data_IF_004586585724
#
_entry.id   IF_004586585724
#
_cell.length_a   1.000
_cell.length_b   1.000
_cell.length_c   1.000
_cell.angle_alpha   90.00
_cell.angle_beta   90.00
_cell.angle_gamma   90.00
#
_symmetry.space_group_name_H-M   'P 1'
#
loop_
_entity.id
_entity.type
_entity.pdbx_description
1 polymer ?
#
# COMPACT_ATOMS: atom_id res chain seq x y z
N UNK A 1 10.46 -25.63 -74.77
CA UNK A 1 11.05 -26.19 -73.21
C UNK A 1 11.55 -24.82 -72.77
N UNK A 2 11.25 -24.14 -71.97
CA UNK A 2 11.72 -23.40 -70.89
C UNK A 2 10.84 -22.55 -70.40
N UNK A 3 11.81 -22.41 -69.08
CA UNK A 3 11.29 -22.30 -67.19
C UNK A 3 11.73 -21.25 -66.97
N UNK A 4 10.62 -21.00 -66.44
CA UNK A 4 9.78 -18.90 -65.68
C UNK A 4 11.02 -19.06 -64.56
N UNK A 5 11.38 -17.95 -64.64
CA UNK A 5 11.88 -17.36 -63.37
C UNK A 5 11.17 -15.20 -63.04
N UNK A 6 10.53 -16.00 -61.71
CA UNK A 6 10.15 -14.44 -61.02
C UNK A 6 11.01 -14.07 -59.94
N UNK A 7 10.88 -12.36 -60.47
CA UNK A 7 11.72 -11.72 -59.48
C UNK A 7 11.04 -11.72 -58.77
N UNK A 8 11.36 -11.40 -57.44
CA UNK A 8 11.16 -11.24 -55.96
C UNK A 8 11.38 -10.23 -55.37
N UNK A 9 10.57 -8.90 -55.11
CA UNK A 9 10.64 -7.51 -54.69
C UNK A 9 10.63 -8.12 -53.34
N UNK A 10 11.86 -7.57 -52.56
CA UNK A 10 11.57 -6.97 -51.46
C UNK A 10 11.61 -5.59 -50.46
N UNK A 11 10.77 -5.49 -49.95
CA UNK A 11 10.36 -4.26 -49.52
C UNK A 11 11.03 -3.96 -48.13
N UNK A 12 12.06 -2.42 -48.01
CA UNK A 12 12.78 -2.53 -47.00
C UNK A 12 11.70 -1.84 -45.54
N UNK A 13 11.64 -2.32 -44.45
CA UNK A 13 10.97 -2.12 -43.27
C UNK A 13 12.44 -1.49 -42.60
N UNK A 14 12.29 0.32 -42.03
CA UNK A 14 13.06 0.64 -41.42
C UNK A 14 13.05 0.39 -40.20
N UNK A 15 13.31 -0.64 -39.19
CA UNK A 15 13.45 -0.53 -37.80
C UNK A 15 14.02 0.64 -37.55
N UNK A 16 13.41 1.94 -36.61
CA UNK A 16 14.18 2.17 -35.55
C UNK A 16 14.48 1.14 -34.18
N UNK A 17 15.14 0.49 -33.83
CA UNK A 17 15.39 -0.28 -32.68
C UNK A 17 16.03 0.96 -31.80
N UNK A 18 15.31 1.61 -30.83
CA UNK A 18 15.78 2.27 -29.64
C UNK A 18 16.53 1.55 -28.92
N UNK A 19 17.76 1.31 -28.99
CA UNK A 19 18.35 0.28 -27.99
C UNK A 19 18.30 1.26 -26.49
N UNK A 20 17.62 -0.08 -25.27
CA UNK A 20 17.78 0.68 -24.21
C UNK A 20 19.11 -0.09 -23.88
N UNK A 21 19.78 0.98 -22.88
CA UNK A 21 20.52 0.72 -22.20
C UNK A 21 20.62 -0.39 -21.09
N UNK A 22 21.24 -1.51 -21.24
CA UNK A 22 21.61 -2.24 -20.69
C UNK A 22 21.96 -2.18 -19.56
N UNK A 23 22.14 -0.92 -18.35
CA UNK A 23 22.57 -0.75 -17.58
C UNK A 23 22.48 -2.11 -16.31
N UNK A 24 22.81 -3.28 -16.10
CA UNK A 24 22.53 -4.26 -15.32
C UNK A 24 23.54 -3.70 -14.01
N UNK A 25 23.13 -3.02 -13.29
CA UNK A 25 23.28 -2.82 -12.08
C UNK A 25 23.79 -3.93 -11.13
N UNK A 26 24.48 -4.58 -11.18
CA UNK A 26 25.37 -5.72 -10.12
C UNK A 26 25.80 -4.86 -9.12
N UNK A 27 24.77 -3.82 -8.51
CA UNK A 27 25.25 -3.31 -7.28
C UNK A 27 25.64 -4.29 -6.07
N UNK A 28 26.19 -4.82 -5.33
CA UNK A 28 26.44 -5.24 -3.67
C UNK A 28 25.10 -4.44 -3.03
N UNK A 29 23.81 -4.75 -2.66
CA UNK A 29 23.10 -4.08 -1.96
C UNK A 29 23.91 -3.70 -0.60
N UNK A 30 24.58 -2.16 -0.70
CA UNK A 30 24.36 -2.05 0.46
C UNK A 30 23.49 -2.10 1.15
N UNK A 31 24.47 -2.33 2.66
CA UNK A 31 23.19 -2.74 3.86
C UNK A 31 22.38 -1.04 3.94
N UNK A 32 21.11 -1.18 3.87
CA UNK A 32 20.47 -0.34 3.97
C UNK A 32 20.17 -0.17 5.64
N UNK A 33 20.59 0.64 6.21
CA UNK A 33 20.13 0.44 7.94
C UNK A 33 19.23 0.28 8.00
N UNK A 34 18.74 -0.80 8.54
CA UNK A 34 17.27 -1.28 9.10
C UNK A 34 16.84 0.10 9.82
N UNK A 35 15.47 0.06 9.81
CA UNK A 35 15.00 1.35 11.11
C UNK A 35 14.64 0.43 12.33
N UNK A 36 15.08 1.32 13.14
CA UNK A 36 14.64 0.82 14.63
C UNK A 36 13.00 0.29 14.90
N UNK A 37 13.00 -0.84 15.01
CA UNK A 37 10.99 -1.13 15.40
C UNK A 37 10.82 -1.30 16.75
N UNK A 38 9.82 -0.62 16.83
CA UNK A 38 8.91 -0.89 17.95
C UNK A 38 7.34 -1.44 17.92
N UNK A 39 7.38 -2.46 18.41
CA UNK A 39 5.94 -2.96 18.53
C UNK A 39 5.79 -2.79 20.38
N UNK A 40 4.71 -1.77 20.18
CA UNK A 40 4.22 -2.17 21.73
C UNK A 40 3.10 -2.16 21.58
N UNK A 41 2.41 -3.39 22.79
CA UNK A 41 0.99 -3.93 23.34
C UNK A 41 0.25 -3.47 24.07
N UNK A 42 1.24 -2.46 24.69
CA UNK A 42 0.45 -1.88 25.94
C UNK A 42 -0.96 -1.61 26.36
N UNK A 43 -1.18 -0.99 24.93
CA UNK A 43 -2.85 0.12 24.82
C UNK A 43 -3.79 -1.60 24.69
N UNK A 44 -3.37 -2.71 23.92
CA UNK A 44 -4.11 -4.34 24.09
C UNK A 44 -3.85 -4.93 25.25
N UNK A 45 -3.07 -4.65 25.67
CA UNK A 45 -2.66 -5.69 27.34
C UNK A 45 -3.64 -4.97 28.05
N UNK A 46 -3.54 -3.79 28.99
CA UNK A 46 -3.95 -2.96 29.49
C UNK A 46 -5.59 -3.26 29.43
N UNK A 47 -6.90 -3.20 28.11
CA UNK A 47 -7.51 -3.41 27.82
C UNK A 47 -8.06 -5.26 28.19
N UNK A 48 -6.82 -6.20 28.19
CA UNK A 48 -7.44 -7.45 28.60
C UNK A 48 -7.31 -7.02 29.74
N UNK A 49 -6.26 -7.21 30.67
CA UNK A 49 -6.43 -6.62 31.75
C UNK A 49 -7.37 -6.67 32.88
N UNK A 50 -8.03 -5.19 32.15
CA UNK A 50 -9.38 -4.92 32.54
C UNK A 50 -10.57 -5.66 32.34
N UNK A 51 -10.54 -6.38 30.91
CA UNK A 51 -11.50 -7.06 30.75
C UNK A 51 -11.80 -8.23 31.50
N UNK A 52 -10.28 -9.14 32.04
CA UNK A 52 -10.79 -10.22 32.74
C UNK A 52 -11.42 -9.54 34.27
N UNK A 53 -10.97 -8.57 34.83
CA UNK A 53 -11.61 -8.36 35.93
C UNK A 53 -13.20 -7.63 36.05
N UNK A 54 -13.76 -7.04 34.87
CA UNK A 54 -14.90 -5.74 34.89
C UNK A 54 -16.03 -6.96 34.32
N UNK A 55 -15.35 -8.32 33.15
CA UNK A 55 -16.11 -9.13 32.58
C UNK A 55 -16.73 -8.56 31.34
N UNK A 56 -17.36 -7.37 31.65
CA UNK A 56 -18.26 -6.68 30.60
C UNK A 56 -18.18 -5.11 30.54
N UNK A 57 -17.50 -4.44 31.40
CA UNK A 57 -17.04 -2.93 30.92
C UNK A 57 -16.37 -2.73 30.29
N UNK A 58 -16.54 -2.68 29.02
CA UNK A 58 -15.91 -2.66 27.91
C UNK A 58 -15.25 -0.55 27.90
N UNK A 59 -16.51 0.18 27.89
CA UNK A 59 -15.84 1.82 27.84
C UNK A 59 -14.86 2.06 29.32
N UNK A 60 -15.00 1.20 30.55
CA UNK A 60 -14.26 1.68 31.34
C UNK A 60 -12.48 1.23 30.65
N UNK A 61 -12.46 -0.51 30.11
CA UNK A 61 -11.34 -0.86 29.17
C UNK A 61 -11.00 0.11 28.42
N UNK A 62 -11.78 0.70 27.73
CA UNK A 62 -11.22 1.41 26.45
C UNK A 62 -10.34 2.62 27.03
N UNK A 63 -11.28 3.32 28.26
CA UNK A 63 -10.82 4.87 28.80
C UNK A 63 -9.29 4.01 29.62
N UNK A 64 -8.89 3.05 30.55
CA UNK A 64 -7.44 2.12 30.20
C UNK A 64 -7.21 2.27 29.09
N UNK A 65 -6.95 1.50 28.18
CA UNK A 65 -6.08 1.42 27.61
C UNK A 65 -5.64 2.75 26.46
N UNK A 66 -6.59 3.91 26.11
CA UNK A 66 -6.33 4.94 26.42
C UNK A 66 -5.58 5.76 27.50
N UNK A 67 -5.09 5.83 28.34
CA UNK A 67 -3.93 6.01 29.29
C UNK A 67 -2.82 5.47 28.22
N UNK A 68 -2.29 4.63 27.88
CA UNK A 68 -1.02 4.35 27.59
C UNK A 68 -0.93 5.00 26.25
N UNK A 69 0.64 4.99 25.63
CA UNK A 69 1.13 5.82 24.41
C UNK A 69 0.11 5.49 22.98
N UNK A 70 0.05 4.17 22.91
CA UNK A 70 -0.74 3.76 21.77
C UNK A 70 -2.45 4.60 21.96
N UNK A 71 -2.93 4.06 23.05
CA UNK A 71 -3.76 4.24 23.12
C UNK A 71 -4.50 5.78 22.81
N UNK A 72 -3.50 6.88 23.35
CA UNK A 72 -3.53 8.12 23.24
C UNK A 72 -3.39 8.29 21.74
N UNK A 73 -2.59 7.89 20.86
CA UNK A 73 -2.73 8.03 19.35
C UNK A 73 -3.58 7.52 18.71
N UNK A 74 -4.10 6.36 18.81
CA UNK A 74 -5.75 5.95 18.45
C UNK A 74 -7.07 6.84 19.12
N UNK A 75 -7.10 7.52 20.42
CA UNK A 75 -8.01 8.23 20.52
C UNK A 75 -7.67 10.03 19.33
N UNK A 76 -7.05 10.60 19.18
CA UNK A 76 -6.34 11.46 18.36
C UNK A 76 -6.77 10.58 16.92
N UNK A 77 -7.09 9.81 16.30
CA UNK A 77 -6.93 9.63 15.14
C UNK A 77 -8.57 9.43 14.51
N UNK A 78 -9.54 8.66 16.29
CA UNK A 78 -10.82 8.20 15.85
C UNK A 78 -11.45 9.70 14.97
N UNK A 79 -11.51 10.83 15.53
CA UNK A 79 -12.04 11.52 14.75
C UNK A 79 -12.15 11.71 13.43
N UNK A 80 -11.07 11.40 12.50
CA UNK A 80 -10.82 11.62 11.00
C UNK A 80 -11.39 10.62 10.58
N UNK A 81 -11.78 9.14 10.78
CA UNK A 81 -13.09 8.22 10.31
C UNK A 81 -14.08 8.39 9.72
N UNK A 82 -14.61 9.49 9.88
CA UNK A 82 -16.22 9.47 9.78
C UNK A 82 -16.84 9.03 10.51
N UNK A 83 -18.12 9.04 10.34
CA UNK A 83 -19.02 8.01 10.72
C UNK A 83 -19.10 6.47 10.62
N UNK A 84 -18.33 5.66 10.79
CA UNK A 84 -18.49 4.05 10.55
C UNK A 84 -20.08 3.92 10.65
N UNK A 85 -20.25 2.91 9.66
CA UNK A 85 -21.82 2.38 10.12
C UNK A 85 -22.03 1.78 11.14
N UNK A 86 -22.93 1.85 12.16
CA UNK A 86 -23.41 1.09 12.99
C UNK A 86 -23.36 -0.56 12.47
N UNK A 87 -22.55 -0.80 12.60
CA UNK A 87 -22.14 -2.36 12.49
C UNK A 87 -21.51 -2.93 13.59
N UNK A 88 -22.17 -3.51 14.31
CA UNK A 88 -21.96 -4.46 15.71
C UNK A 88 -20.77 -5.15 15.92
N UNK A 89 -19.30 -4.81 15.43
CA UNK A 89 -18.04 -5.73 15.64
C UNK A 89 -18.58 -6.36 16.41
N UNK A 90 -18.42 -7.71 16.41
CA UNK A 90 -18.93 -9.07 17.19
C UNK A 90 -17.75 -8.81 18.27
N UNK A 91 -17.70 -8.40 19.58
CA UNK A 91 -16.53 -8.13 20.62
C UNK A 91 -15.81 -9.91 20.87
N UNK A 92 -14.77 -9.60 20.52
CA UNK A 92 -13.52 -10.73 20.49
C UNK A 92 -13.93 -11.16 21.68
N UNK A 93 -13.46 -12.71 21.97
CA UNK A 93 -13.42 -13.09 23.23
C UNK A 93 -11.77 -12.43 23.81
N UNK A 94 -12.24 -11.81 25.41
CA UNK A 94 -10.37 -11.56 26.07
C UNK A 94 -9.58 -12.66 26.01
N UNK A 95 -9.87 -14.03 25.90
CA UNK A 95 -8.78 -15.16 25.30
C UNK A 95 -8.01 -14.45 23.72
N UNK A 96 -9.23 -14.44 22.98
CA UNK A 96 -8.38 -14.69 21.66
C UNK A 96 -8.06 -13.21 21.42
N UNK A 97 -7.99 -11.69 22.10
CA UNK A 97 -7.10 -10.92 22.06
C UNK A 97 -5.81 -10.99 22.98
N UNK A 98 -5.96 -11.96 23.89
CA UNK A 98 -4.58 -12.64 24.48
C UNK A 98 -3.77 -13.46 23.48
N UNK A 99 -4.42 -14.44 23.01
CA UNK A 99 -3.87 -15.53 21.77
C UNK A 99 -2.89 -14.56 20.39
N UNK A 100 -3.53 -13.20 19.72
CA UNK A 100 -3.34 -12.67 19.14
C UNK A 100 -2.11 -11.63 19.61
N UNK A 101 -1.95 -11.04 21.36
CA UNK A 101 -0.34 -10.76 21.18
C UNK A 101 0.22 -11.62 21.62
N UNK A 102 0.24 -12.36 21.93
CA UNK A 102 1.00 -13.51 22.41
C UNK A 102 1.63 -14.28 21.18
N UNK A 103 1.12 -14.10 19.96
CA UNK A 103 1.19 -14.43 18.76
C UNK A 103 1.99 -13.41 18.37
N UNK A 104 1.87 -12.38 18.21
CA UNK A 104 2.77 -10.77 17.49
C UNK A 104 3.60 -10.97 18.24
N UNK A 105 3.96 -10.98 19.43
CA UNK A 105 5.23 -11.19 20.56
C UNK A 105 6.42 -12.34 19.49
N UNK A 106 6.07 -13.08 18.77
CA UNK A 106 6.93 -13.77 18.08
C UNK A 106 6.99 -13.43 16.77
N UNK A 107 6.34 -12.28 15.96
CA UNK A 107 7.17 -12.05 15.02
C UNK A 107 8.34 -11.70 14.38
N UNK A 108 8.81 -11.77 13.49
CA UNK A 108 10.01 -11.80 12.78
C UNK A 108 9.84 -10.50 12.03
N UNK A 109 9.34 -9.14 12.50
CA UNK A 109 9.09 -7.88 12.13
C UNK A 109 10.68 -7.23 11.14
N UNK A 110 11.75 -8.04 11.67
CA UNK A 110 12.76 -7.56 10.91
C UNK A 110 12.69 -8.07 9.53
N UNK A 111 12.64 -9.15 9.74
CA UNK A 111 12.69 -9.71 8.34
C UNK A 111 11.22 -9.34 7.77
N UNK A 112 10.04 -9.07 7.80
CA UNK A 112 9.02 -8.27 7.21
C UNK A 112 9.30 -6.63 6.68
N UNK A 113 10.20 -6.12 7.29
CA UNK A 113 10.56 -4.90 7.29
C UNK A 113 11.79 -4.58 6.20
N UNK A 114 12.56 -5.59 6.43
CA UNK A 114 13.59 -6.11 5.04
C UNK A 114 12.71 -6.70 3.53
N UNK A 115 12.04 -7.54 3.68
CA UNK A 115 11.01 -8.09 2.28
C UNK A 115 10.24 -6.33 2.08
N UNK A 116 10.08 -5.77 2.65
CA UNK A 116 9.04 -4.49 2.28
C UNK A 116 10.10 -3.80 1.92
N UNK A 117 11.16 -3.30 2.28
CA UNK A 117 12.27 -2.41 1.92
C UNK A 117 12.96 -2.94 0.42
N UNK A 118 12.70 -3.89 0.44
CA UNK A 118 12.89 -4.64 -1.28
C UNK A 118 12.13 -3.51 -2.61
N UNK A 119 11.41 -3.17 -2.08
CA UNK A 119 10.18 -2.15 -2.72
C UNK A 119 10.50 -0.76 -3.13
N UNK A 120 10.98 0.21 -2.12
CA UNK A 120 12.02 1.68 -2.02
C UNK A 120 12.76 1.40 -2.50
N UNK A 121 13.53 2.82 -2.54
CA UNK A 121 14.71 3.13 -3.00
C UNK A 121 15.36 3.51 -2.08
N UNK A 122 16.81 3.35 -1.33
CA UNK A 122 17.30 3.34 -0.09
C UNK A 122 17.41 4.66 0.48
N UNK A 123 16.89 4.52 1.96
CA UNK A 123 16.50 5.67 2.77
C UNK A 123 17.73 6.25 3.02
N UNK A 124 17.78 7.78 3.18
CA UNK A 124 18.96 8.86 3.26
C UNK A 124 18.69 9.01 4.93
N UNK A 125 19.59 9.37 5.40
CA UNK A 125 19.75 9.21 6.94
C UNK A 125 19.94 8.25 7.78
N UNK A 126 19.67 8.64 8.95
CA UNK A 126 19.59 7.72 10.33
C UNK A 126 18.81 7.70 10.88
N UNK A 127 18.18 6.85 12.07
CA UNK A 127 17.41 6.88 12.69
C UNK A 127 16.18 6.94 12.58
N UNK A 128 15.19 6.30 11.35
CA UNK A 128 14.18 5.46 10.97
C UNK A 128 13.71 4.74 11.98
N UNK A 129 12.44 5.29 12.44
CA UNK A 129 11.86 3.87 13.80
C UNK A 129 10.66 3.77 13.17
N UNK A 130 9.96 2.72 12.61
CA UNK A 130 8.98 1.79 12.64
C UNK A 130 8.12 1.49 14.30
N UNK A 131 6.90 2.83 14.27
CA UNK A 131 6.75 2.56 15.81
C UNK A 131 5.42 1.80 15.20
N UNK A 132 4.80 0.65 15.66
CA UNK A 132 3.57 -0.40 16.01
C UNK A 132 3.20 0.20 17.36
N UNK A 133 1.88 0.61 17.15
CA UNK A 133 0.66 0.39 18.12
C UNK A 133 -0.40 -0.58 17.98
N UNK A 134 -0.19 -1.56 19.72
CA UNK A 134 -1.33 -2.62 19.09
C UNK A 134 -2.35 -2.08 20.20
N UNK A 135 -3.26 -1.64 20.02
CA UNK A 135 -4.48 -0.90 21.11
C UNK A 135 -5.87 -1.43 21.30
N UNK A 136 -6.41 -1.55 22.53
CA UNK A 136 -8.07 -2.15 22.01
C UNK A 136 -8.93 -1.01 22.72
N UNK A 137 -8.58 0.38 22.46
CA UNK A 137 -9.59 1.74 21.70
C UNK A 137 -10.18 1.99 20.87
N UNK A 138 -9.51 0.96 19.74
CA UNK A 138 -9.27 1.12 18.13
C UNK A 138 -11.55 1.44 17.76
N UNK A 139 -11.76 0.37 18.22
CA UNK A 139 -13.41 -0.15 17.96
C UNK A 139 -14.75 0.86 18.85
N UNK A 140 -15.51 1.40 18.35
CA UNK A 140 -16.17 1.15 16.57
C UNK A 140 -15.38 2.19 15.67
N UNK A 141 -14.39 2.77 14.99
CA UNK A 141 -14.02 3.96 15.01
C UNK A 141 -12.90 4.26 13.39
N UNK A 142 -12.15 2.72 13.69
CA UNK A 142 -11.25 2.39 12.37
C UNK A 142 -11.20 1.01 12.69
N UNK A 143 -10.67 0.88 11.11
CA UNK A 143 -10.11 -0.50 10.29
C UNK A 143 -9.84 -1.30 11.37
N UNK A 144 -9.15 -2.81 10.68
CA UNK A 144 -7.99 -3.32 11.45
C UNK A 144 -6.94 -2.99 11.85
N UNK A 145 -6.56 -2.12 10.82
CA UNK A 145 -5.06 -1.14 10.86
C UNK A 145 -4.75 -0.24 10.02
N UNK A 146 -3.85 0.92 10.00
CA UNK A 146 -3.69 2.26 9.65
C UNK A 146 -2.30 2.79 9.62
N UNK A 147 -1.49 3.67 8.70
CA UNK A 147 -0.93 4.50 9.06
C UNK A 147 -1.44 5.70 9.23
N UNK A 148 -0.77 6.56 10.53
CA UNK A 148 -1.19 8.00 10.50
C UNK A 148 0.45 8.71 10.94
N UNK A 149 0.38 10.06 10.53
CA UNK A 149 1.47 10.84 10.70
C UNK A 149 1.15 11.52 12.40
N UNK A 150 1.98 11.49 13.28
CA UNK A 150 1.80 11.93 14.14
C UNK A 150 3.26 13.16 14.77
N UNK A 151 2.82 14.33 15.36
CA UNK A 151 4.05 15.30 16.03
C UNK A 151 4.09 15.12 17.28
N UNK A 152 5.32 15.47 18.17
CA UNK A 152 5.72 15.83 19.47
C UNK A 152 5.78 16.69 19.86
N UNK A 153 5.07 17.26 20.67
CA UNK A 153 5.00 19.06 21.60
C UNK A 153 5.11 18.50 23.13
N UNK A 154 6.45 18.95 23.64
CA UNK A 154 6.77 18.25 24.85
C UNK A 154 6.57 17.12 25.41
N UNK A 155 6.71 16.11 24.28
CA UNK A 155 6.35 14.83 24.64
C UNK A 155 4.77 14.34 24.65
N UNK A 156 4.01 15.64 24.09
CA UNK A 156 2.73 15.37 23.67
C UNK A 156 2.24 15.20 22.32
N UNK A 157 1.83 13.84 21.96
CA UNK A 157 1.40 13.43 20.69
C UNK A 157 0.56 14.77 20.16
N UNK A 158 0.57 14.93 18.95
CA UNK A 158 -0.87 15.19 17.48
C UNK A 158 -0.68 15.25 16.73
N UNK A 159 -1.42 14.95 15.89
CA UNK A 159 -1.57 14.71 14.40
C UNK A 159 -1.26 15.58 13.23
N UNK A 160 -0.36 15.48 12.68
CA UNK A 160 0.22 15.86 11.54
C UNK A 160 0.09 15.54 10.12
N UNK A 161 -1.04 15.13 9.40
CA UNK A 161 -0.90 14.44 8.05
C UNK A 161 0.36 15.01 7.36
N UNK A 162 1.02 15.92 7.25
CA UNK A 162 1.90 16.23 6.14
C UNK A 162 3.06 16.39 6.43
N UNK A 163 3.68 16.27 8.04
CA UNK A 163 5.02 16.52 8.36
C UNK A 163 5.17 15.31 9.55
N UNK A 164 4.20 14.70 9.86
CA UNK A 164 4.81 13.68 11.09
C UNK A 164 5.67 13.10 11.21
N UNK A 165 5.63 12.39 11.87
CA UNK A 165 6.52 10.99 12.03
C UNK A 165 5.58 9.56 11.50
N UNK A 166 5.09 8.39 10.68
CA UNK A 166 4.34 7.85 10.28
C UNK A 166 4.30 6.78 11.15
N UNK A 167 3.34 6.32 11.83
CA UNK A 167 3.16 5.79 12.96
C UNK A 167 1.79 4.48 12.42
N UNK A 168 2.07 3.29 13.23
CA UNK A 168 0.95 2.05 12.94
C UNK A 168 0.20 1.71 13.67
N UNK A 169 -1.10 1.83 13.90
CA UNK A 169 -1.93 1.56 14.75
C UNK A 169 -2.56 0.21 14.30
N UNK A 170 -2.99 -0.42 15.13
CA UNK A 170 -3.08 -2.13 15.21
C UNK A 170 -4.12 -2.26 16.01
N UNK A 171 -5.81 -2.45 15.63
CA UNK A 171 -7.25 -2.51 16.53
C UNK A 171 -6.71 -4.03 17.11
N UNK A 172 -6.66 -4.67 18.17
CA UNK A 172 -6.52 -5.54 18.57
C UNK A 172 -8.05 -6.44 18.78
N UNK A 173 -8.84 -5.72 19.08
CA UNK A 173 -10.31 -6.46 18.97
C UNK A 173 -10.75 -6.81 17.36
N UNK A 174 -11.04 -5.51 16.64
CA UNK A 174 -11.10 -6.05 15.44
C UNK A 174 -10.32 -6.78 14.57
N UNK A 175 -8.96 -7.12 14.86
CA UNK A 175 -8.19 -8.18 14.31
C UNK A 175 -8.30 -9.47 14.98
N UNK A 176 -8.68 -9.47 16.39
CA UNK A 176 -9.31 -10.70 17.12
C UNK A 176 -10.53 -11.38 16.67
N UNK A 177 -11.17 -10.34 15.85
CA UNK A 177 -12.81 -11.21 15.51
C UNK A 177 -12.47 -12.14 13.42
N UNK A 178 -11.61 -11.78 13.49
CA UNK A 178 -10.91 -12.09 12.25
C UNK A 178 -10.76 -14.09 12.49
N UNK A 179 -10.64 -14.30 13.23
CA UNK A 179 -10.05 -15.28 13.70
C UNK A 179 -11.36 -16.59 13.81
N UNK A 180 -11.43 -18.16 13.42
CA UNK A 180 -12.30 -18.76 13.05
C UNK A 180 -11.48 -19.94 13.37
N UNK A 181 -12.52 -21.10 13.77
CA UNK A 181 -11.90 -22.63 14.15
C UNK A 181 -10.74 -22.38 13.32
N UNK A 182 -9.64 -22.66 13.39
CA UNK A 182 -8.20 -22.82 12.36
C UNK A 182 -7.58 -22.20 11.53
N UNK A 183 -7.79 -20.63 11.55
CA UNK A 183 -7.05 -19.46 11.14
C UNK A 183 -6.41 -18.83 12.43
N UNK A 184 -5.32 -18.40 12.56
CA UNK A 184 -4.82 -17.83 14.02
C UNK A 184 -5.01 -16.00 12.81
N UNK A 185 -6.02 -15.05 13.27
CA UNK A 185 -5.62 -13.74 13.52
C UNK A 185 -4.46 -13.18 13.42
N UNK A 186 -3.33 -13.53 14.21
CA UNK A 186 -2.23 -12.74 13.73
C UNK A 186 -1.41 -13.16 12.12
N UNK A 187 -2.14 -14.24 11.84
CA UNK A 187 -1.10 -14.55 10.64
C UNK A 187 -2.29 -13.86 9.13
N UNK A 188 -3.44 -13.71 10.07
CA UNK A 188 -4.22 -12.96 8.36
C UNK A 188 -3.54 -11.50 8.40
N UNK A 189 -3.56 -10.56 9.72
CA UNK A 189 -2.63 -9.70 9.69
C UNK A 189 -1.28 -9.42 9.04
N UNK A 190 -0.66 -10.27 9.06
CA UNK A 190 1.10 -10.66 8.75
C UNK A 190 0.93 -9.67 6.92
N UNK A 191 0.30 -10.03 5.89
CA UNK A 191 -0.13 -9.90 5.25
C UNK A 191 -0.35 -8.25 5.11
N UNK A 192 -1.54 -7.88 5.82
CA UNK A 192 -1.63 -6.00 6.29
C UNK A 192 -0.68 -5.73 6.74
N UNK A 193 0.36 -6.52 7.45
CA UNK A 193 1.89 -5.76 7.86
C UNK A 193 2.29 -4.81 6.75
N UNK A 194 2.93 -5.84 5.73
CA UNK A 194 3.42 -5.92 4.34
C UNK A 194 3.17 -4.46 3.63
N UNK A 195 1.91 -4.68 3.39
CA UNK A 195 0.87 -3.10 2.74
C UNK A 195 1.51 -1.92 3.68
N UNK A 196 0.80 -2.17 5.14
CA UNK A 196 1.10 -0.70 5.81
C UNK A 196 2.92 -0.63 6.41
N UNK A 197 3.73 -1.22 6.16
CA UNK A 197 4.95 -1.17 6.62
C UNK A 197 5.41 -0.61 5.23
N UNK A 198 5.10 -0.79 3.66
CA UNK A 198 5.37 -0.21 2.65
C UNK A 198 5.05 1.55 2.42
N UNK A 199 3.38 1.56 2.88
CA UNK A 199 3.20 3.18 3.17
C UNK A 199 4.35 3.87 4.12
N UNK A 200 4.51 3.17 4.97
CA UNK A 200 5.73 3.74 5.59
C UNK A 200 7.45 4.16 5.12
N UNK A 201 7.46 3.17 4.91
CA UNK A 201 8.79 3.29 3.98
C UNK A 201 8.86 4.18 2.83
N UNK A 202 7.45 4.07 2.14
CA UNK A 202 7.26 4.79 0.97
C UNK A 202 7.38 6.40 1.51
N UNK A 203 6.79 6.70 2.99
CA UNK A 203 6.38 8.10 3.37
C UNK A 203 8.20 8.67 3.68
N UNK A 204 8.62 7.75 4.53
CA UNK A 204 10.03 8.19 4.95
C UNK A 204 11.14 8.24 3.26
N UNK A 205 11.15 7.64 2.14
CA UNK A 205 11.72 7.85 1.35
C UNK A 205 11.39 9.09 0.60
N UNK A 206 9.99 9.69 -0.01
CA UNK A 206 9.76 10.70 -0.52
C UNK A 206 9.81 12.10 0.22
N UNK A 207 9.96 11.73 1.98
CA UNK A 207 10.34 12.78 2.42
C UNK A 207 11.60 13.33 2.36
N UNK A 208 12.77 12.46 1.84
CA UNK A 208 14.03 13.40 1.44
C UNK A 208 14.75 13.20 0.10
N UNK A 209 13.49 12.92 -1.09
CA UNK A 209 13.70 13.19 -2.19
C UNK A 209 12.76 14.67 -3.01
N UNK A 210 14.18 15.31 -3.30
CA UNK A 210 13.00 16.75 -3.72
C UNK A 210 12.31 17.13 -4.63
N UNK A 211 12.61 15.62 -5.77
CA UNK A 211 11.20 15.70 -6.87
C UNK A 211 9.66 14.93 -6.17
N UNK A 212 9.94 14.39 -5.47
CA UNK A 212 9.04 13.79 -4.38
C UNK A 212 8.44 14.78 -3.70
N UNK A 213 8.68 16.10 -2.79
CA UNK A 213 8.44 16.31 -2.36
C UNK A 213 8.12 17.98 -3.24
N UNK A 214 8.71 18.03 -4.14
CA UNK A 214 7.99 19.37 -5.71
C UNK A 214 6.22 18.70 -5.43
N UNK A 215 6.67 17.12 -5.87
CA UNK A 215 5.01 16.36 -6.35
C UNK A 215 4.08 16.76 -5.60
N UNK A 216 4.20 16.50 -4.58
CA UNK A 216 3.56 16.27 -3.53
C UNK A 216 3.13 18.04 -3.07
N UNK A 217 4.08 18.84 -3.01
CA UNK A 217 3.50 20.48 -2.43
C UNK A 217 2.31 21.04 -3.91
N UNK A 218 2.41 19.77 -5.18
CA UNK A 218 1.82 20.82 -6.22
C UNK A 218 0.65 19.27 -6.33
N UNK A 219 -0.24 18.85 -5.56
CA UNK A 219 -1.36 18.01 -5.43
C UNK A 219 -2.55 18.72 -5.84
N UNK A 220 -3.06 17.87 -6.85
CA UNK A 220 -4.21 18.08 -7.49
C UNK A 220 -5.10 16.83 -7.24
N UNK A 221 -6.73 16.83 -7.59
CA UNK A 221 -7.20 15.30 -7.16
C UNK A 221 -6.68 14.25 -8.42
N UNK A 222 -6.33 14.61 -9.61
CA UNK A 222 -5.86 13.98 -10.42
C UNK A 222 -4.47 13.47 -10.26
N UNK A 223 -3.79 14.49 -9.83
CA UNK A 223 -2.32 13.81 -9.04
C UNK A 223 -2.51 12.71 -7.81
N UNK A 224 -3.07 12.92 -6.98
CA UNK A 224 -3.53 11.84 -6.03
C UNK A 224 -3.81 10.77 -6.68
N UNK A 225 -5.33 10.84 -7.59
CA UNK A 225 -5.28 9.54 -8.11
C UNK A 225 -4.66 8.34 -8.47
N UNK A 226 -3.33 10.02 -9.12
CA UNK A 226 -2.09 8.88 -9.98
C UNK A 226 -1.20 8.08 -8.78
N UNK A 227 -1.24 8.65 -7.57
CA UNK A 227 -0.61 8.44 -6.34
C UNK A 227 -0.78 7.42 -6.39
N UNK A 228 -2.11 7.51 -6.15
CA UNK A 228 -3.03 6.32 -5.19
C UNK A 228 -2.97 4.57 -5.96
N UNK A 229 -2.98 4.87 -7.75
CA UNK A 229 -2.78 3.70 -8.73
C UNK A 229 -1.10 2.97 -8.12
N UNK A 230 -0.43 3.90 -7.74
CA UNK A 230 1.13 3.37 -7.42
C UNK A 230 1.30 2.91 -6.00
N UNK A 231 1.16 3.73 -5.10
CA UNK A 231 0.96 3.64 -3.44
C UNK A 231 0.10 2.46 -3.12
N UNK A 232 -1.00 2.77 -3.06
CA UNK A 232 -2.31 1.37 -2.88
C UNK A 232 -1.89 0.49 -3.60
N UNK A 233 -1.21 0.62 -5.37
CA UNK A 233 -1.15 -0.71 -6.04
C UNK A 233 0.08 -1.16 -5.32
N UNK A 234 0.94 -1.13 -5.08
CA UNK A 234 2.42 -1.64 -4.51
C UNK A 234 1.76 -2.23 -3.12
N UNK A 235 1.33 -1.52 -1.99
CA UNK A 235 1.09 -2.11 -1.15
C UNK A 235 0.24 -3.23 -0.72
N UNK A 236 -0.96 -3.69 -1.38
CA UNK A 236 -1.72 -4.33 -1.68
C UNK A 236 -1.04 -5.49 -2.80
N UNK A 237 0.24 -5.27 -3.52
CA UNK A 237 0.78 -6.53 -4.18
C UNK A 237 2.03 -7.19 -3.09
N UNK A 238 2.45 -6.18 -2.29
CA UNK A 238 2.90 -6.47 -1.01
C UNK A 238 2.34 -7.85 0.41
N UNK A 239 1.20 -6.90 0.43
CA UNK A 239 -0.28 -7.27 1.31
C UNK A 239 -1.27 -8.74 0.66
N UNK A 240 -0.72 -8.93 -0.36
CA UNK A 240 -1.42 -10.35 -0.60
C UNK A 240 -0.81 -11.35 -1.77
N UNK A 241 0.21 -12.15 -0.92
CA UNK A 241 1.16 -13.11 -0.96
C UNK A 241 0.45 -14.19 -2.37
N UNK A 242 -1.45 -14.02 -2.53
CA UNK A 242 -1.52 -15.19 -3.57
C UNK A 242 -1.17 -14.67 -5.32
N UNK A 243 -1.12 -13.15 -5.17
CA UNK A 243 -0.82 -12.52 -6.45
C UNK A 243 0.69 -12.68 -6.93
N UNK A 244 1.49 -13.17 -6.05
CA UNK A 244 2.50 -13.96 -6.63
C UNK A 244 2.79 -15.28 -6.71
N UNK A 245 1.83 -15.85 -6.06
CA UNK A 245 1.56 -17.23 -5.75
C UNK A 245 0.71 -18.29 -7.44
N UNK A 246 0.20 -17.59 -7.30
CA UNK A 246 -1.02 -17.71 -8.34
C UNK A 246 -1.35 -16.82 -9.74
N UNK A 247 -0.82 -15.54 -9.32
CA UNK A 247 -1.08 -14.68 -10.48
C UNK A 247 -2.44 -13.71 -9.76
N UNK A 248 -2.33 -12.72 -10.90
CA UNK A 248 -3.38 -11.32 -10.13
C UNK A 248 -4.81 -11.58 -10.87
N UNK A 249 -5.99 -12.33 -10.20
CA UNK A 249 -7.43 -12.39 -11.15
C UNK A 249 -7.75 -11.04 -12.33
N UNK A 250 -7.32 -11.95 -12.95
CA UNK A 250 -7.58 -10.98 -15.18
C UNK A 250 -8.73 -10.52 -14.95
N UNK A 251 -9.95 -10.85 -14.49
CA UNK A 251 -11.04 -10.32 -14.27
C UNK A 251 -11.64 -9.75 -13.66
N UNK A 252 -10.96 -9.49 -12.56
CA UNK A 252 -11.12 -8.43 -11.64
C UNK A 252 -10.08 -6.63 -12.36
N UNK A 253 -8.58 -7.37 -12.22
CA UNK A 253 -7.57 -6.21 -12.90
C UNK A 253 -8.39 -5.88 -14.46
N UNK A 254 -9.01 -6.47 -15.09
CA UNK A 254 -9.50 -5.31 -15.80
C UNK A 254 -10.79 -4.78 -15.88
N UNK A 255 -11.77 -4.95 -14.90
CA UNK A 255 -12.64 -4.16 -14.89
C UNK A 255 -12.13 -3.53 -13.89
N UNK A 256 -11.55 -3.03 -13.39
CA UNK A 256 -10.70 -1.71 -12.17
C UNK A 256 -10.15 -0.97 -13.15
N UNK A 257 -9.51 -1.52 -14.44
CA UNK A 257 -8.42 -0.70 -15.58
C UNK A 257 -9.48 0.11 -15.97
N UNK A 258 -10.93 -0.97 -16.81
CA UNK A 258 -11.93 0.14 -16.92
C UNK A 258 -12.52 1.10 -16.15
N UNK A 259 -12.53 0.90 -15.14
CA UNK A 259 -13.21 1.86 -14.34
C UNK A 259 -12.11 3.11 -13.78
N UNK A 260 -11.24 2.76 -14.26
CA UNK A 260 -10.00 3.90 -13.94
C UNK A 260 -9.47 4.83 -15.33
N UNK A 261 -9.92 4.25 -16.58
CA UNK A 261 -10.06 4.87 -17.75
C UNK A 261 -11.00 5.53 -17.71
N UNK A 262 -12.31 5.59 -17.07
CA UNK A 262 -13.35 6.06 -17.42
C UNK A 262 -13.35 7.11 -16.40
N UNK A 263 -13.03 7.50 -15.23
CA UNK A 263 -12.56 8.69 -14.53
C UNK A 263 -11.70 8.96 -15.07
N UNK A 264 -10.84 9.00 -15.11
CA UNK A 264 -9.61 9.61 -16.10
C UNK A 264 -10.35 10.48 -17.59
N UNK A 265 -11.17 9.72 -18.02
CA UNK A 265 -11.81 10.45 -19.33
C UNK A 265 -12.73 11.46 -18.45
N UNK A 266 -12.96 10.98 -17.38
CA UNK A 266 -13.95 12.18 -16.60
C UNK A 266 -13.29 13.31 -15.75
N UNK A 267 -12.03 13.18 -15.55
CA UNK A 267 -11.26 14.31 -15.30
C UNK A 267 -10.66 15.36 -16.59
N UNK A 268 -10.80 14.86 -17.54
CA UNK A 268 -10.69 15.67 -19.05
C UNK A 268 -12.05 16.01 -19.16
N UNK A 269 -12.85 15.83 -19.43
CA UNK A 269 -14.30 16.45 -19.51
C UNK A 269 -14.60 17.10 -18.15
N UNK A 270 -14.24 17.61 -17.07
CA UNK A 270 -14.52 17.93 -16.03
C UNK A 270 -15.78 17.53 -15.33
N UNK A 271 -16.32 16.31 -15.36
CA UNK A 271 -17.13 15.66 -14.77
C UNK A 271 -17.06 14.52 -14.03
N UNK A 272 -15.56 14.67 -13.87
CA UNK A 272 -15.34 14.16 -12.40
C UNK A 272 -15.70 14.13 -10.59
N UNK A 273 -16.97 13.07 -10.14
CA UNK A 273 -17.08 13.49 -9.36
C UNK A 273 -16.63 13.13 -7.51
N UNK A 274 -16.55 13.80 -6.87
CA UNK A 274 -15.90 13.16 -4.95
C UNK A 274 -16.39 11.52 -4.98
N UNK A 275 -17.50 11.30 -5.21
CA UNK A 275 -17.50 9.38 -5.18
C UNK A 275 -16.39 8.85 -6.11
N UNK A 276 -16.44 9.41 -7.40
CA UNK A 276 -15.38 8.64 -8.11
C UNK A 276 -13.98 8.46 -7.46
N UNK A 277 -13.62 9.47 -6.74
CA UNK A 277 -12.45 9.85 -5.90
C UNK A 277 -12.03 8.78 -4.76
N UNK A 278 -13.24 8.79 -4.71
CA UNK A 278 -13.61 8.28 -3.01
C UNK A 278 -13.48 6.28 -3.15
N UNK A 279 -14.07 5.97 -3.94
CA UNK A 279 -14.05 4.30 -4.32
C UNK A 279 -12.33 4.35 -5.01
N UNK A 280 -11.25 5.25 -5.48
CA UNK A 280 -10.06 4.82 -6.14
C UNK A 280 -9.68 3.54 -5.01
N UNK A 281 -9.46 4.34 -3.38
CA UNK A 281 -9.11 3.50 -2.51
C UNK A 281 -10.23 3.32 -1.69
N UNK A 282 -11.14 3.44 -1.09
CA UNK A 282 -12.19 3.45 -0.24
C UNK A 282 -13.41 2.67 -0.76
N UNK A 283 -14.08 1.63 0.12
CA UNK A 283 -14.79 0.79 -0.19
C UNK A 283 -14.30 -0.57 0.12
N UNK A 284 -15.51 -1.25 -0.42
CA UNK A 284 -15.24 -2.77 -0.50
C UNK A 284 -13.61 -3.29 -1.52
N UNK A 285 -13.23 -4.36 -0.47
CA UNK A 285 -11.76 -4.39 -1.41
C UNK A 285 -11.88 -4.95 -2.90
N UNK A 286 -12.63 -5.08 -3.32
CA UNK A 286 -12.65 -5.45 -5.04
C UNK A 286 -13.62 -3.95 -5.76
N UNK A 287 -13.64 -3.25 -5.06
CA UNK A 287 -14.49 -1.79 -5.55
C UNK A 287 -13.57 -0.90 -5.47
N UNK A 288 -12.42 -0.88 -5.10
CA UNK A 288 -11.14 0.30 -4.60
C UNK A 288 -10.50 -0.27 -6.27
N UNK A 289 -10.83 0.43 -7.29
CA UNK A 289 -10.41 0.18 -8.57
C UNK A 289 -8.89 0.76 -9.09
N UNK A 290 -8.46 2.19 -8.00
CA UNK A 290 -6.72 2.43 -8.43
C UNK A 290 -6.04 1.65 -7.62
N UNK A 291 -6.62 1.02 -6.46
CA UNK A 291 -5.62 -0.07 -5.53
C UNK A 291 -5.58 -1.50 -6.66
N UNK A 292 -6.85 -2.07 -6.97
CA UNK A 292 -7.08 -2.94 -8.16
C UNK A 292 -6.01 -3.04 -9.10
N UNK A 293 -6.24 -1.47 -9.83
CA UNK A 293 -5.29 -1.60 -10.93
C UNK A 293 -4.19 -1.45 -10.64
N UNK A 294 -3.27 -0.77 -9.58
CA UNK A 294 -2.20 -0.70 -9.22
C UNK A 294 -1.72 -2.51 -9.18
N UNK A 295 -2.52 -3.24 -8.26
CA UNK A 295 -2.55 -4.34 -7.71
C UNK A 295 -1.90 -5.27 -9.17
N UNK A 296 -2.67 -4.84 -9.98
CA UNK A 296 -2.33 -6.01 -11.29
C UNK A 296 -1.32 -5.18 -11.97
N UNK A 297 -1.08 -4.02 -12.47
CA UNK A 297 0.51 -3.45 -12.55
C UNK A 297 1.87 -3.98 -11.94
N UNK A 298 1.85 -3.95 -10.46
CA UNK A 298 2.84 -4.15 -9.26
C UNK A 298 3.21 -5.68 -9.89
N UNK A 299 1.78 -6.38 -9.64
CA UNK A 299 2.30 -8.17 -10.29
C UNK A 299 2.40 -8.34 -11.70
N UNK A 300 2.39 -7.52 -12.55
CA UNK A 300 2.64 -7.31 -13.99
C UNK A 300 4.41 -6.85 -14.15
N UNK A 301 4.55 -5.94 -13.57
CA UNK A 301 5.70 -5.65 -13.42
C UNK A 301 6.77 -6.75 -13.09
N UNK A 302 6.43 -6.87 -11.68
CA UNK A 302 7.21 -8.27 -11.08
C UNK A 302 7.69 -9.44 -11.96
N UNK A 303 6.07 -9.99 -12.35
CA UNK A 303 6.51 -10.95 -13.35
C UNK A 303 6.89 -10.80 -14.35
N UNK A 304 7.28 -9.52 -15.20
CA UNK A 304 8.09 -9.75 -16.38
C UNK A 304 9.60 -9.19 -16.02
N UNK A 305 9.78 -8.20 -15.21
CA UNK A 305 10.62 -7.59 -14.75
C UNK A 305 11.58 -7.44 -13.42
N UNK A 306 11.05 -8.18 -12.70
CA UNK A 306 11.38 -8.55 -11.09
C UNK A 306 10.80 -7.04 -10.57
N UNK A 307 11.27 -7.19 -9.28
CA UNK A 307 11.17 -6.08 -7.83
C UNK A 307 11.91 -5.63 -8.09
N UNK A 308 13.00 -4.98 -8.77
CA UNK A 308 13.90 -4.42 -8.71
C UNK A 308 13.43 -3.05 -10.06
N UNK A 309 12.44 -3.34 -10.86
CA UNK A 309 11.80 -2.46 -11.50
C UNK A 309 10.70 -2.19 -11.10
N UNK A 310 10.04 -2.83 -9.86
CA UNK A 310 8.69 -2.08 -9.34
C UNK A 310 9.59 -0.79 -8.27
N UNK A 311 10.84 -1.11 -7.74
CA UNK A 311 11.89 -0.44 -6.60
C UNK A 311 12.03 0.61 -7.55
N UNK A 312 12.34 0.74 -9.09
CA UNK A 312 12.80 1.87 -9.55
C UNK A 312 11.43 2.31 -10.24
N UNK A 313 10.42 2.00 -10.49
CA UNK A 313 9.04 3.06 -10.39
C UNK A 313 8.87 4.03 -9.40
N UNK A 314 8.84 3.56 -7.84
CA UNK A 314 8.82 4.31 -6.73
C UNK A 314 9.96 5.50 -6.58
N UNK A 315 10.96 4.99 -7.41
CA UNK A 315 12.60 6.29 -7.44
C UNK A 315 12.28 7.02 -8.66
N UNK A 316 11.02 6.55 -9.75
CA UNK A 316 10.67 7.56 -10.76
C UNK A 316 9.67 8.18 -10.73
N UNK A 317 8.30 7.70 -10.32
CA UNK A 317 7.16 8.44 -9.78
C UNK A 317 5.99 7.02 -10.43
N UNK A 318 4.79 7.66 -10.06
CA UNK A 318 3.87 6.97 -10.65
C UNK A 318 3.29 7.01 -12.25
N UNK A 319 3.39 7.71 -12.77
CA UNK A 319 3.73 7.67 -14.60
C UNK A 319 4.81 6.49 -15.08
N UNK A 320 5.84 6.40 -14.31
CA UNK A 320 6.90 5.48 -14.46
C UNK A 320 6.40 4.12 -14.51
N UNK A 321 5.62 3.96 -13.10
CA UNK A 321 5.06 2.75 -12.74
C UNK A 321 3.67 2.15 -13.67
N UNK A 322 3.36 2.94 -14.19
CA UNK A 322 2.00 2.62 -15.26
C UNK A 322 2.65 2.62 -16.73
N UNK A 323 3.74 3.60 -17.13
CA UNK A 323 4.71 2.88 -18.37
C UNK A 323 5.27 1.81 -18.03
N UNK A 324 6.22 0.95 -16.83
CA UNK A 324 6.53 -0.19 -16.90
C UNK A 324 5.77 -1.38 -17.25
N UNK A 325 4.47 -1.35 -16.79
CA UNK A 325 3.29 -2.39 -16.72
C UNK A 325 2.87 -2.37 -18.40
N UNK A 326 2.72 -1.01 -18.90
CA UNK A 326 2.58 -1.18 -20.28
C UNK A 326 3.64 -1.60 -21.15
N UNK A 327 4.71 -1.24 -20.79
CA UNK A 327 5.93 -2.32 -21.35
C UNK A 327 6.01 -4.02 -21.37
N UNK A 328 5.28 -4.13 -19.60
CA UNK A 328 5.45 -5.52 -19.39
C UNK A 328 4.32 -6.54 -20.15
N UNK A 329 3.23 -5.38 -20.73
CA UNK A 329 2.04 -6.55 -21.57
C UNK A 329 2.69 -6.38 -23.22
N UNK A 330 3.66 -5.78 -23.46
CA UNK A 330 4.23 -5.79 -24.97
C UNK A 330 5.06 -6.75 -25.15
N UNK A 331 5.67 -7.31 -23.83
CA UNK A 331 6.38 -8.78 -23.82
C UNK A 331 5.78 -9.91 -23.10
N UNK A 332 5.12 -9.53 -22.43
CA UNK A 332 3.83 -10.77 -22.08
C UNK A 332 2.45 -10.57 -22.44
N UNK A 333 2.07 -11.46 -23.45
CA UNK A 333 0.24 -11.44 -24.24
C UNK A 333 -0.74 -11.58 -23.42
N UNK A 334 -0.08 -12.45 -21.75
CA UNK A 334 -1.05 -12.78 -21.08
C UNK A 334 -1.39 -11.85 -19.98
N UNK A 335 -1.14 -10.71 -19.87
CA UNK A 335 -1.02 -9.55 -19.22
C UNK A 335 -2.26 -8.74 -19.91
N UNK A 336 -3.64 -8.49 -19.35
CA UNK A 336 -4.36 -7.54 -20.22
C UNK A 336 -3.43 -6.47 -20.32
N UNK A 337 -3.56 -5.67 -21.45
CA UNK A 337 -2.88 -4.54 -22.30
C UNK A 337 -3.61 -3.12 -21.34
N UNK A 338 -2.98 -2.55 -21.26
CA UNK A 338 -3.84 -0.81 -20.70
C UNK A 338 -4.92 0.05 -21.99
N UNK A 339 -5.54 0.42 -21.86
CA UNK A 339 -6.27 1.47 -22.63
C UNK A 339 -5.74 2.20 -22.78
N UNK A 340 -6.00 2.76 -24.18
CA UNK A 340 -5.24 4.14 -24.99
C UNK A 340 -5.27 5.28 -23.82
N UNK A 341 -6.58 5.24 -23.02
CA UNK A 341 -6.57 6.52 -21.72
C UNK A 341 -5.84 6.77 -21.45
N UNK A 342 -5.14 4.98 -20.67
CA UNK A 342 -4.57 5.16 -19.26
C UNK A 342 -3.02 5.47 -19.56
N UNK A 343 -3.02 4.63 -20.88
CA UNK A 343 -1.62 4.97 -21.83
C UNK A 343 -1.34 6.87 -22.01
N UNK A 344 -2.12 7.04 -22.50
CA UNK A 344 -1.93 8.57 -22.89
C UNK A 344 -2.13 9.29 -21.49
N UNK A 345 -2.49 9.01 -20.36
CA UNK A 345 -2.52 9.65 -18.93
C UNK A 345 -0.97 9.41 -18.68
N UNK A 346 -0.65 8.45 -18.60
CA UNK A 346 1.00 8.25 -17.76
C UNK A 346 2.11 8.66 -18.87
N UNK A 347 1.52 9.12 -20.17
CA UNK A 347 2.94 9.85 -21.17
C UNK A 347 2.31 11.74 -21.22
N UNK A 348 1.93 12.08 -20.37
CA UNK A 348 1.81 13.40 -19.88
C UNK A 348 3.12 14.42 -19.10
N UNK A 349 3.76 15.55 -19.53
CA UNK A 349 5.01 15.60 -19.00
C UNK A 349 4.59 15.88 -17.61
N UNK A 350 3.59 16.20 -17.32
CA UNK A 350 3.58 17.23 -16.29
C UNK A 350 3.09 16.02 -15.02
N UNK A 351 3.40 14.75 -15.54
CA UNK A 351 3.57 13.22 -14.47
C UNK A 351 4.68 12.55 -14.04
N UNK A 352 6.00 13.40 -14.38
CA UNK A 352 7.21 13.36 -14.14
C UNK A 352 8.06 14.14 -12.84
N UNK A 353 8.17 13.18 -12.05
CA UNK A 353 9.15 13.67 -10.89
C UNK A 353 10.10 14.61 -10.93
#
# INVERSE_FOLDING_TARGET
MLRRSVLLLLLLTAGLALDAPQAMATGKFSDVPMPTIILDTQGASEWVRCMRVTKNDIARCNAMSATTDGGKLAELSVPTFGTLPSGTIKLPSVQSVQTLLDTMSHWHLQDIAREVAAYVPPLKGSGHTLRIFVVGNGVPSFSDMYVRHFSWRHGIPFLNETSGDPVMLIDARQVASYGNTGTNAADIIKDVLHHEIFHIYFSWYRATDARWQSFMKAMTPERQLLLDVQDEGIAHYLGDPAWKQTGFPRARGQAAMDTLGKVILAFRNGTVTPDMLQKANEGSFWEKYADIAGGLFATGIDHVFGKATIRQSVQDGPACFILKYDAATRQDPSLPPLTDTIRQWAYQPEWRL
#
